data_IF_133249399816
#
_entry.id   IF_133249399816
#
_cell.length_a   1.000
_cell.length_b   1.000
_cell.length_c   1.000
_cell.angle_alpha   90.00
_cell.angle_beta   90.00
_cell.angle_gamma   90.00
#
_symmetry.space_group_name_H-M   'P 1'
#
loop_
_entity.id
_entity.type
_entity.pdbx_description
1 polymer ?
#
# COMPACT_ATOMS: atom_id res chain seq x y z
N UNK A 1 -1.43 -8.20 10.52
CA UNK A 1 -2.95 -7.54 9.64
C UNK A 1 -1.95 -6.56 9.13
N UNK A 2 -2.39 -6.81 7.68
CA UNK A 2 -1.95 -5.42 6.68
C UNK A 2 -2.81 -4.25 6.93
N UNK A 3 -2.17 -3.27 6.45
CA UNK A 3 -2.80 -1.82 6.21
C UNK A 3 -2.36 -1.16 4.89
N UNK A 4 -3.40 -0.90 4.35
CA UNK A 4 -3.60 -0.01 3.11
C UNK A 4 -3.26 1.62 3.47
N UNK A 5 -2.07 1.65 2.19
CA UNK A 5 -1.75 3.05 2.85
C UNK A 5 -1.97 3.97 1.27
N UNK A 6 -0.92 4.47 0.74
CA UNK A 6 -1.34 5.37 -0.54
C UNK A 6 -2.51 5.74 -1.05
N UNK A 7 -2.55 5.82 -2.88
CA UNK A 7 -3.32 6.63 -3.48
C UNK A 7 -4.88 6.21 -3.11
N UNK A 8 -5.17 5.13 -2.65
CA UNK A 8 -6.38 4.40 -2.68
C UNK A 8 -6.62 4.25 -1.21
N UNK A 9 -5.45 4.31 -0.34
CA UNK A 9 -6.01 4.43 1.02
C UNK A 9 -6.64 6.31 1.02
N UNK A 10 -5.98 7.35 0.46
CA UNK A 10 -6.80 8.54 0.37
C UNK A 10 -8.00 8.69 -0.68
N UNK A 11 -8.30 7.81 -1.23
CA UNK A 11 -9.67 7.48 -1.78
C UNK A 11 -10.77 7.25 -0.67
N UNK A 12 -10.46 5.95 -0.04
CA UNK A 12 -10.95 5.72 0.83
C UNK A 12 -11.69 7.00 2.10
N UNK A 13 -10.72 8.13 1.60
CA UNK A 13 -11.32 9.64 2.64
C UNK A 13 -11.52 10.61 2.21
N UNK A 14 -12.13 9.91 0.46
CA UNK A 14 -12.37 11.19 -0.34
C UNK A 14 -12.11 11.80 -1.19
N UNK A 15 -10.46 11.57 -1.40
CA UNK A 15 -9.74 12.00 -2.45
C UNK A 15 -10.10 11.61 -3.80
N UNK A 16 -10.46 12.72 -4.98
CA UNK A 16 -10.80 12.47 -6.02
C UNK A 16 -9.38 11.84 -7.13
N UNK A 17 -8.59 11.51 -6.96
CA UNK A 17 -7.43 11.40 -7.56
C UNK A 17 -7.92 10.18 -7.88
N UNK A 18 -7.71 10.02 -9.15
CA UNK A 18 -7.40 8.53 -9.75
C UNK A 18 -6.29 7.27 -9.64
N UNK A 19 -6.47 6.32 -8.94
CA UNK A 19 -5.27 5.82 -8.49
C UNK A 19 -5.28 4.09 -8.89
N UNK A 20 -4.22 3.52 -9.75
CA UNK A 20 -4.41 2.32 -10.57
C UNK A 20 -3.89 1.25 -9.27
N UNK A 21 -2.74 1.80 -8.84
CA UNK A 21 -1.91 0.93 -8.02
C UNK A 21 -2.27 0.49 -6.27
N UNK A 22 -2.19 -0.38 -5.72
CA UNK A 22 -2.54 -0.76 -4.66
C UNK A 22 -1.59 -1.00 -3.82
N UNK A 23 -1.06 -0.11 -2.45
CA UNK A 23 0.17 0.11 -1.86
C UNK A 23 -0.38 -0.62 -0.44
N UNK A 24 0.29 -1.36 0.11
CA UNK A 24 -0.23 -2.39 1.20
C UNK A 24 1.21 -2.27 2.48
N UNK A 25 0.99 -2.50 3.67
CA UNK A 25 1.98 -2.28 4.44
C UNK A 25 1.47 -3.35 5.45
N UNK A 26 2.54 -4.67 5.45
CA UNK A 26 2.74 -5.59 6.50
C UNK A 26 3.65 -5.83 7.01
N UNK A 27 4.25 -6.78 8.17
CA UNK A 27 5.05 -6.54 8.95
C UNK A 27 6.32 -7.91 8.17
N UNK A 28 7.56 -7.53 8.14
CA UNK A 28 8.32 -8.97 7.82
C UNK A 28 8.03 -9.87 7.61
N UNK A 29 8.42 -10.69 5.82
CA UNK A 29 8.00 -12.14 6.37
C UNK A 29 9.10 -12.49 6.77
N UNK A 30 9.08 -13.56 7.44
CA UNK A 30 9.78 -13.97 8.96
C UNK A 30 10.45 -15.41 7.97
N UNK A 31 9.27 -16.30 7.39
CA UNK A 31 9.56 -17.48 6.53
C UNK A 31 8.95 -17.99 5.29
N UNK A 32 9.59 -19.01 5.21
CA UNK A 32 8.91 -19.96 3.49
C UNK A 32 7.91 -19.99 3.55
N UNK A 33 6.80 -20.07 4.87
CA UNK A 33 5.63 -20.21 4.91
C UNK A 33 4.87 -19.10 5.04
N UNK A 34 5.25 -18.42 5.21
CA UNK A 34 4.43 -16.53 5.39
C UNK A 34 5.00 -16.17 3.97
N UNK A 35 6.05 -16.52 3.42
CA UNK A 35 5.97 -16.02 1.64
C UNK A 35 4.90 -17.08 1.11
N UNK A 36 4.73 -18.48 0.79
CA UNK A 36 3.80 -18.98 0.61
C UNK A 36 2.79 -18.94 0.67
N UNK A 37 2.03 -18.57 1.87
CA UNK A 37 1.04 -17.74 2.05
C UNK A 37 0.47 -16.69 1.34
N UNK A 38 1.34 -15.63 1.07
CA UNK A 38 1.17 -14.49 0.24
C UNK A 38 1.14 -14.95 -1.30
N UNK A 39 2.25 -15.68 -1.69
CA UNK A 39 2.37 -15.74 -2.77
C UNK A 39 0.92 -17.06 -3.73
N UNK A 40 1.01 -17.52 -2.75
CA UNK A 40 -0.58 -18.31 -3.02
C UNK A 40 -1.78 -17.35 -3.33
N UNK A 41 -2.20 -16.69 -2.23
CA UNK A 41 -2.86 -15.72 -1.93
C UNK A 41 -3.28 -14.62 -3.48
N UNK A 42 -2.07 -14.58 -3.69
CA UNK A 42 -2.14 -13.10 -4.96
C UNK A 42 -2.00 -14.01 -5.68
N UNK A 43 -1.74 -15.49 -6.26
CA UNK A 43 -1.95 -16.02 -7.39
C UNK A 43 -3.60 -16.40 -7.62
N UNK A 44 -4.16 -16.68 -6.59
CA UNK A 44 -5.34 -16.88 -6.43
C UNK A 44 -6.40 -15.55 -6.67
N UNK A 45 -5.58 -14.38 -7.25
CA UNK A 45 -6.60 -13.00 -7.37
C UNK A 45 -5.46 -13.13 -8.54
N UNK A 46 -5.36 -13.77 -9.42
CA UNK A 46 -4.61 -13.83 -10.86
C UNK A 46 -3.70 -12.48 -10.94
N UNK A 47 -2.72 -12.36 -9.81
CA UNK A 47 -1.60 -11.98 -9.84
C UNK A 47 -0.12 -12.51 -9.36
N UNK A 48 0.93 -12.16 -10.17
CA UNK A 48 1.91 -12.88 -10.45
C UNK A 48 3.32 -12.02 -9.94
N UNK A 49 3.97 -12.71 -9.27
CA UNK A 49 5.30 -11.81 -8.60
C UNK A 49 5.86 -11.43 -9.91
N UNK A 50 6.34 -9.72 -9.44
CA UNK A 50 7.16 -9.05 -10.67
C UNK A 50 8.93 -9.43 -10.22
N UNK A 51 9.54 -9.72 -11.07
CA UNK A 51 11.02 -10.60 -10.60
C UNK A 51 11.96 -9.11 -11.37
N UNK A 52 11.02 -8.58 -12.32
CA UNK A 52 12.21 -7.87 -13.04
C UNK A 52 11.47 -6.73 -13.67
N UNK A 53 11.87 -5.14 -13.64
CA UNK A 53 11.49 -4.11 -14.20
C UNK A 53 12.30 -3.46 -15.05
N UNK A 54 11.63 -2.91 -16.36
CA UNK A 54 12.31 -1.95 -17.04
C UNK A 54 12.73 -0.39 -16.55
N UNK A 55 13.85 0.42 -16.87
CA UNK A 55 14.43 1.21 -16.71
C UNK A 55 12.99 2.39 -15.69
N UNK A 56 11.59 2.50 -16.72
CA UNK A 56 10.71 2.87 -16.28
C UNK A 56 9.70 2.52 -15.05
N UNK A 57 10.49 1.31 -14.71
CA UNK A 57 9.72 0.55 -13.11
C UNK A 57 8.49 -0.26 -13.37
N UNK A 58 8.59 -0.71 -14.50
CA UNK A 58 7.35 -1.38 -15.93
C UNK A 58 7.45 -2.47 -15.52
N UNK A 59 6.64 -3.90 -15.01
CA UNK A 59 7.11 -5.03 -15.04
C UNK A 59 6.89 -5.69 -16.63
N UNK A 60 8.41 -6.07 -16.67
CA UNK A 60 9.14 -6.95 -18.03
C UNK A 60 9.28 -8.21 -17.57
N UNK A 61 8.78 -8.81 -16.30
CA UNK A 61 9.29 -10.24 -16.03
C UNK A 61 8.48 -10.62 -14.75
N UNK A 62 7.60 -11.54 -14.69
CA UNK A 62 6.92 -12.16 -13.25
C UNK A 62 7.23 -13.74 -13.14
N UNK A 63 6.71 -13.77 -12.21
CA UNK A 63 7.30 -15.59 -11.38
C UNK A 63 5.73 -15.93 -11.51
N UNK A 64 5.32 -17.07 -12.33
CA UNK A 64 4.02 -17.47 -12.29
C UNK A 64 3.58 -18.46 -11.01
N UNK A 65 4.77 -19.46 -10.95
CA UNK A 65 5.00 -20.77 -10.06
C UNK A 65 4.97 -20.05 -8.35
N UNK A 66 3.85 -20.22 -7.48
CA UNK A 66 3.88 -19.57 -6.18
C UNK A 66 5.24 -20.03 -5.48
N UNK A 67 5.51 -20.83 -5.45
CA UNK A 67 6.55 -21.55 -4.78
C UNK A 67 7.85 -21.30 -4.81
N UNK A 68 7.86 -21.22 -6.62
CA UNK A 68 8.69 -20.44 -6.96
C UNK A 68 9.51 -18.58 -6.47
N UNK A 69 7.95 -17.98 -6.64
CA UNK A 69 8.21 -16.72 -6.39
C UNK A 69 8.42 -16.20 -4.81
N UNK A 70 7.89 -17.57 -3.89
CA UNK A 70 7.57 -17.47 -2.42
C UNK A 70 9.42 -18.08 -1.87
N UNK A 71 9.96 -18.50 -2.63
CA UNK A 71 11.10 -19.39 -2.48
C UNK A 71 12.60 -17.92 -2.83
N UNK A 72 12.18 -17.54 -3.96
CA UNK A 72 13.23 -16.04 -4.42
C UNK A 72 12.69 -14.42 -3.50
N UNK A 73 11.18 -14.41 -2.97
CA UNK A 73 11.31 -13.13 -2.06
C UNK A 73 12.41 -13.84 -0.58
N UNK A 74 12.33 -15.00 -0.30
CA UNK A 74 12.84 -15.30 0.70
C UNK A 74 14.60 -15.34 0.58
N UNK A 75 14.82 -15.92 -0.78
CA UNK A 75 16.44 -15.32 -1.21
C UNK A 75 16.66 -14.09 -1.07
N UNK A 76 16.30 -12.91 -1.71
CA UNK A 76 16.12 -11.99 -2.30
C UNK A 76 16.30 -10.63 -0.93
N UNK A 77 14.96 -11.36 -0.08
CA UNK A 77 15.28 -10.40 1.17
C UNK A 77 14.21 -8.78 0.78
N UNK A 78 13.08 -8.79 -0.48
CA UNK A 78 13.07 -7.55 -0.61
C UNK A 78 12.65 -6.30 0.62
N UNK A 79 12.75 -5.01 0.39
CA UNK A 79 11.95 -4.26 1.14
C UNK A 79 10.38 -4.54 0.46
N UNK A 80 10.41 -4.32 -0.70
CA UNK A 80 8.81 -4.19 -1.34
C UNK A 80 8.90 -4.73 -2.30
N UNK A 81 7.54 -6.02 -2.28
CA UNK A 81 7.37 -7.23 -2.80
C UNK A 81 6.09 -6.61 -4.11
N UNK A 82 6.24 -7.00 -5.37
CA UNK A 82 5.63 -5.92 -6.64
C UNK A 82 4.64 -7.75 -6.97
N UNK A 83 3.64 -7.05 -7.25
CA UNK A 83 2.09 -8.15 -7.87
C UNK A 83 1.85 -7.49 -9.07
N UNK A 84 1.65 -8.05 -10.04
CA UNK A 84 1.56 -7.50 -11.33
C UNK A 84 0.21 -8.36 -11.93
N UNK A 85 -1.23 -7.97 -12.41
CA UNK A 85 -2.39 -8.76 -12.97
C UNK A 85 -1.53 -8.37 -14.43
N UNK A 86 -1.24 -9.12 -15.15
CA UNK A 86 -1.55 -8.33 -17.49
C UNK A 86 -2.60 -8.13 -17.96
N UNK A 87 -3.90 -8.94 -17.06
CA UNK A 87 -4.96 -8.68 -17.80
C UNK A 87 -6.18 -7.69 -17.47
N UNK A 88 -5.55 -7.08 -16.07
CA UNK A 88 -6.23 -5.63 -15.65
C UNK A 88 -4.98 -4.73 -15.80
N UNK A 89 -4.35 -4.97 -15.83
CA UNK A 89 -2.88 -3.87 -15.67
C UNK A 89 -2.84 -3.40 -14.41
N UNK A 90 -2.98 -4.07 -13.04
CA UNK A 90 -3.47 -3.88 -11.77
C UNK A 90 -2.08 -4.19 -11.24
N UNK A 91 -1.40 -3.41 -10.68
CA UNK A 91 -0.12 -3.11 -9.55
C UNK A 91 -0.37 -3.87 -8.17
N UNK A 92 -0.27 -4.40 -7.30
CA UNK A 92 -0.13 -4.51 -5.90
C UNK A 92 0.87 -4.42 -5.14
N UNK A 93 1.73 -3.18 -4.47
CA UNK A 93 2.88 -3.04 -3.88
C UNK A 93 2.39 -3.29 -2.26
N UNK A 94 3.61 -4.64 -1.98
CA UNK A 94 3.43 -5.35 -0.50
C UNK A 94 5.21 -4.32 0.06
N UNK A 95 5.00 -3.39 1.04
CA UNK A 95 5.15 -2.94 1.52
C UNK A 95 6.18 -3.70 2.98
N UNK A 96 7.37 -4.23 3.38
CA UNK A 96 7.39 -5.20 4.19
C UNK A 96 8.40 -3.62 5.61
N UNK A 97 7.69 -3.30 6.29
CA UNK A 97 7.65 -2.52 7.47
C UNK A 97 8.61 -0.92 7.15
N UNK A 98 7.96 -0.99 5.46
CA UNK A 98 8.39 0.69 5.10
C UNK A 98 7.42 1.15 4.66
N UNK A 99 7.56 2.35 4.71
CA UNK A 99 8.27 3.57 5.03
C UNK A 99 8.34 3.68 6.51
N UNK A 100 7.14 3.47 6.79
CA UNK A 100 6.76 3.24 8.77
C UNK A 100 6.52 1.44 9.09
N UNK A 101 6.97 1.61 10.16
CA UNK A 101 7.02 -0.14 10.74
C UNK A 101 5.47 -0.25 10.81
N UNK A 102 4.88 -1.58 10.52
CA UNK A 102 3.33 -1.51 10.07
C UNK A 102 2.68 -1.83 11.61
N UNK A 103 3.29 -1.91 13.23
CA UNK A 103 3.10 -2.14 14.18
C UNK A 103 2.56 -0.15 14.47
N UNK A 104 3.38 0.75 14.14
CA UNK A 104 3.41 2.52 14.03
C UNK A 104 1.76 2.46 13.25
N UNK A 105 1.96 2.25 12.01
CA UNK A 105 0.39 2.27 11.44
C UNK A 105 -0.51 1.86 12.38
N UNK A 106 -0.64 0.71 12.59
CA UNK A 106 -1.87 -0.14 13.20
C UNK A 106 -2.41 0.77 14.41
N UNK A 107 -1.28 1.09 14.98
CA UNK A 107 -1.52 2.05 16.26
C UNK A 107 -2.46 3.33 15.99
N UNK A 108 -2.42 3.75 15.03
CA UNK A 108 -3.55 4.68 14.72
C UNK A 108 -4.37 4.25 13.82
N UNK A 109 -4.50 3.32 12.61
CA UNK A 109 -4.71 2.80 11.85
C UNK A 109 -7.01 2.98 11.84
N UNK A 110 -7.41 3.55 11.03
CA UNK A 110 -8.94 3.85 10.83
C UNK A 110 -9.70 2.41 10.34
N UNK A 111 -10.63 2.07 10.58
CA UNK A 111 -11.01 0.83 10.26
C UNK A 111 -12.17 1.58 9.17
N UNK A 112 -11.98 1.01 7.71
CA UNK A 112 -13.02 1.55 6.56
C UNK A 112 -13.66 0.36 6.40
N UNK A 113 -14.66 0.88 5.73
CA UNK A 113 -15.75 -0.72 5.01
C UNK A 113 -15.62 -0.13 3.57
N UNK A 114 -14.86 -1.53 2.92
CA UNK A 114 -14.64 -1.76 1.49
C UNK A 114 -16.14 -2.14 0.48
N UNK A 115 -16.64 -3.06 1.43
CA UNK A 115 -18.28 -3.31 1.23
C UNK A 115 -18.53 -3.78 2.45
N UNK A 116 -20.80 -4.34 2.32
CA UNK A 116 -20.95 -4.44 3.24
C UNK A 116 -20.26 -5.09 4.44
N UNK A 117 -19.05 -6.20 4.59
CA UNK A 117 -18.78 -7.27 4.60
C UNK A 117 -17.17 -7.04 5.25
N UNK A 118 -16.83 -6.49 4.21
CA UNK A 118 -15.42 -6.59 4.46
C UNK A 118 -14.88 -4.96 4.97
N UNK A 119 -13.89 -5.16 6.02
CA UNK A 119 -13.53 -4.55 6.77
C UNK A 119 -11.98 -4.36 6.69
N UNK A 120 -11.36 -2.79 6.68
CA UNK A 120 -9.84 -3.09 5.84
C UNK A 120 -9.95 -1.85 7.12
N UNK A 121 -8.05 -1.98 7.36
CA UNK A 121 -7.37 -1.49 8.20
C UNK A 121 -6.57 -0.22 7.05
N UNK A 122 -6.90 0.96 7.44
CA UNK A 122 -6.16 1.78 6.35
C UNK A 122 -5.18 3.00 7.37
N UNK A 123 -4.29 3.67 7.23
CA UNK A 123 -3.34 4.13 7.98
C UNK A 123 -4.00 5.66 7.87
N UNK A 124 -4.20 6.42 9.17
CA UNK A 124 -4.74 7.15 9.69
C UNK A 124 -4.23 8.10 8.44
N UNK A 125 -4.90 9.28 8.33
CA UNK A 125 -4.41 10.68 7.81
C UNK A 125 -3.31 11.64 8.16
N UNK A 126 -2.62 11.46 9.46
CA UNK A 126 -1.46 11.63 10.27
C UNK A 126 -0.73 10.72 9.43
N UNK A 127 -0.61 9.50 9.35
CA UNK A 127 0.62 8.46 8.72
C UNK A 127 0.57 8.74 7.19
N UNK A 128 -0.25 9.10 6.70
CA UNK A 128 -0.39 9.16 5.55
C UNK A 128 0.27 10.26 4.80
N UNK A 129 0.17 11.22 5.21
CA UNK A 129 0.69 12.95 5.55
C UNK A 129 2.37 12.54 5.80
N UNK A 130 2.89 11.78 6.96
CA UNK A 130 3.89 11.63 7.02
C UNK A 130 4.67 11.24 5.89
N UNK A 131 4.23 9.88 5.28
CA UNK A 131 4.54 9.41 4.39
C UNK A 131 4.63 9.63 2.84
N UNK A 132 3.77 10.41 2.67
CA UNK A 132 3.85 11.73 1.91
C UNK A 132 4.84 12.80 1.60
N UNK A 133 5.18 13.44 2.75
CA UNK A 133 5.99 14.04 3.33
C UNK A 133 7.46 13.66 2.87
N UNK A 134 7.78 12.33 3.40
CA UNK A 134 8.60 11.48 3.16
C UNK A 134 9.36 10.89 1.73
N UNK A 135 7.80 10.59 0.83
CA UNK A 135 7.82 10.41 -0.54
C UNK A 135 7.87 11.75 -1.41
N UNK A 136 7.56 12.85 -1.12
CA UNK A 136 7.94 14.41 -1.86
C UNK A 136 9.16 14.70 -1.84
N UNK A 137 10.15 14.79 -0.74
CA UNK A 137 10.91 14.77 0.00
C UNK A 137 12.37 14.49 -1.03
N UNK A 138 12.21 13.40 -0.93
CA UNK A 138 13.09 12.48 -2.64
C UNK A 138 12.45 12.84 -3.90
N UNK A 139 11.11 12.66 -4.32
CA UNK A 139 10.86 12.61 -5.66
C UNK A 139 10.46 14.09 -6.23
N UNK A 140 9.84 14.68 -5.22
CA UNK A 140 9.27 16.13 -5.39
C UNK A 140 7.88 16.23 -6.57
N UNK A 141 7.79 15.34 -7.03
CA UNK A 141 6.29 15.00 -7.87
C UNK A 141 5.01 15.67 -7.22
N UNK A 142 4.55 16.75 -8.43
CA UNK A 142 3.46 17.11 -8.17
C UNK A 142 2.39 16.42 -7.46
N UNK A 143 2.16 15.17 -7.94
CA UNK A 143 1.32 14.10 -7.39
C UNK A 143 0.93 14.26 -5.84
N UNK A 144 2.23 14.24 -5.08
CA UNK A 144 2.77 13.92 -3.49
C UNK A 144 2.29 15.32 -3.08
N UNK A 145 2.30 16.38 -4.07
CA UNK A 145 2.13 17.96 -3.30
C UNK A 145 0.75 18.14 -3.28
N UNK A 146 -0.48 17.50 -4.03
CA UNK A 146 -1.83 17.56 -4.05
C UNK A 146 -2.41 16.98 -3.11
N UNK A 147 -1.85 15.37 -2.98
CA UNK A 147 -1.98 14.73 -2.23
C UNK A 147 -1.86 15.64 -0.80
N UNK A 148 -1.00 15.91 -0.44
CA UNK A 148 -0.67 16.75 1.10
C UNK A 148 -1.86 17.87 0.71
N UNK A 149 -1.84 18.76 -0.08
CA UNK A 149 -3.15 19.69 0.18
C UNK A 149 -4.27 19.17 0.52
N UNK A 150 -4.78 17.82 0.03
CA UNK A 150 -6.00 17.61 0.27
C UNK A 150 -6.22 16.66 1.57
N UNK A 151 -4.90 16.02 2.25
CA UNK A 151 -4.81 15.62 3.54
C UNK A 151 -4.97 17.15 4.86
N UNK A 152 -4.16 18.10 4.19
CA UNK A 152 -4.11 19.01 5.12
C UNK A 152 -5.73 19.74 5.08
N UNK A 153 -6.05 19.74 4.29
CA UNK A 153 -7.81 20.23 4.30
C UNK A 153 -8.71 19.33 4.83
N UNK A 154 -9.05 17.95 4.84
CA UNK A 154 -9.48 16.77 5.67
C UNK A 154 -9.34 17.21 7.14
N UNK A 155 -8.15 17.21 7.48
CA UNK A 155 -7.56 17.28 9.17
C UNK A 155 -8.07 18.55 9.35
N UNK A 156 -8.39 19.78 8.63
CA UNK A 156 -8.16 21.14 9.08
C UNK A 156 -10.23 20.78 9.00
N UNK A 157 -11.04 20.11 8.19
CA UNK A 157 -12.59 20.14 8.50
C UNK A 157 -12.78 19.16 9.99
N UNK A 158 -12.15 18.06 10.02
CA UNK A 158 -12.40 17.09 10.64
C UNK A 158 -12.24 17.68 12.53
N UNK A 159 -11.56 19.21 12.55
CA UNK A 159 -10.94 19.87 13.54
C UNK A 159 -12.15 20.39 13.73
N UNK A 160 -12.60 21.57 12.70
CA UNK A 160 -13.82 22.39 12.72
C UNK A 160 -14.60 21.54 13.89
N UNK A 161 -15.22 20.81 12.94
CA UNK A 161 -16.75 19.67 13.53
C UNK A 161 -16.27 19.41 15.00
N UNK A 162 -14.95 18.58 15.71
CA UNK A 162 -14.88 18.59 16.49
C UNK A 162 -14.96 19.74 18.12
N UNK A 163 -14.70 20.79 17.58
CA UNK A 163 -14.94 22.33 18.61
C UNK A 163 -16.31 22.96 18.37
N UNK A 164 -16.84 22.19 17.49
CA UNK A 164 -18.79 22.40 17.42
C UNK A 164 -19.56 21.84 18.20
N UNK A 165 -18.86 20.71 19.26
CA UNK A 165 -19.74 19.59 19.50
C UNK A 165 -19.28 19.72 21.24
N UNK A 166 -18.28 20.35 21.31
CA UNK A 166 -18.11 21.28 22.94
C UNK A 166 -18.66 22.21 23.47
#
# INVERSE_FOLDING_TARGET
MPVLIGGKALALFGSPRLTFDTDIVIPSIKDLAAAKLLTNAMRKADFYYVNKLDDEGNPIGWIDAPNAAASRIMIDKPKTIFFWNPDLEMKIDILLDFPLKTSELLATAEDKMLDKTTIIKVASLKNLKKMKEIAFKDRKKSTDAQDLEFIARIMRSKRKNKSKEL
#
